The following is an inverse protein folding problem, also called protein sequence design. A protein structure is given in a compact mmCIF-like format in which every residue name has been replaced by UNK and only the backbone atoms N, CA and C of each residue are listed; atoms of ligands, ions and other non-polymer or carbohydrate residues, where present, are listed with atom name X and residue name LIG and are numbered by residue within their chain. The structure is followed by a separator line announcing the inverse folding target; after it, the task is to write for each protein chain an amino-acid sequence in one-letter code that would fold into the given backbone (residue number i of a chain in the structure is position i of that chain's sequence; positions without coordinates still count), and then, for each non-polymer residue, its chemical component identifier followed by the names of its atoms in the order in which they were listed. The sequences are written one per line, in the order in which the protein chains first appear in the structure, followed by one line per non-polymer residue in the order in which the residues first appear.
data_IF_660022095230
#
_entry.id   IF_660022095230
#
_cell.length_a   1.000
_cell.length_b   1.000
_cell.length_c   1.000
_cell.angle_alpha   90.00
_cell.angle_beta   90.00
_cell.angle_gamma   90.00
#
_symmetry.space_group_name_H-M   'P 1'
#
loop_
_entity.id
_entity.type
_entity.pdbx_description
1 polymer ?
#
# COMPACT_ATOMS: atom_id res chain seq x y z
N UNK A 1 -23.53 -9.70 -22.43
CA UNK A 1 -22.26 -8.68 -22.91
C UNK A 1 -21.38 -9.51 -23.31
N UNK A 2 -20.83 -10.15 -24.30
CA UNK A 2 -19.70 -10.63 -24.76
C UNK A 2 -18.71 -9.41 -25.01
N UNK A 3 -17.79 -8.91 -24.32
CA UNK A 3 -16.31 -8.03 -24.42
C UNK A 3 -15.74 -8.61 -25.60
N UNK A 4 -15.32 -8.63 -26.23
CA UNK A 4 -14.03 -9.24 -27.12
C UNK A 4 -12.74 -8.79 -26.44
N UNK A 5 -11.77 -9.39 -26.36
CA UNK A 5 -10.53 -9.72 -26.48
C UNK A 5 -10.07 -9.35 -27.52
N UNK A 6 -9.00 -8.35 -28.48
CA UNK A 6 -8.42 -8.51 -29.15
C UNK A 6 -7.06 -7.57 -29.10
N UNK A 7 -5.93 -7.68 -30.07
CA UNK A 7 -4.50 -7.22 -29.93
C UNK A 7 -4.70 -5.80 -31.07
N UNK A 8 -4.31 -4.85 -30.46
CA UNK A 8 -4.32 -3.54 -30.57
C UNK A 8 -3.21 -3.49 -31.21
N UNK A 9 -3.33 -2.39 -32.97
CA UNK A 9 -1.87 -2.07 -33.52
C UNK A 9 -0.56 -2.27 -32.83
N UNK A 10 -0.40 -2.18 -31.74
CA UNK A 10 0.75 -2.16 -31.22
C UNK A 10 1.08 -3.63 -30.50
N UNK A 11 0.46 -4.60 -30.95
CA UNK A 11 0.36 -5.51 -29.93
C UNK A 11 -0.32 -5.95 -28.47
N UNK A 12 -0.61 -5.25 -28.04
CA UNK A 12 -1.51 -4.64 -26.70
C UNK A 12 -2.56 -5.55 -26.78
N UNK A 13 -2.93 -6.19 -25.24
CA UNK A 13 -4.13 -6.77 -25.48
C UNK A 13 -5.09 -5.75 -25.08
N UNK A 14 -6.62 -6.07 -25.44
CA UNK A 14 -7.37 -4.44 -25.53
C UNK A 14 -8.71 -5.12 -25.37
N UNK A 15 -9.51 -4.50 -24.25
CA UNK A 15 -10.50 -5.24 -24.25
C UNK A 15 -11.72 -3.86 -25.09
N UNK A 16 -12.66 -4.39 -26.02
CA UNK A 16 -13.20 -3.77 -27.03
C UNK A 16 -14.84 -3.82 -26.71
N UNK A 17 -15.70 -2.63 -26.00
CA UNK A 17 -16.48 -2.77 -25.65
C UNK A 17 -17.85 -2.62 -26.71
N UNK A 18 -18.75 -2.66 -26.51
CA UNK A 18 -19.78 -2.73 -27.41
C UNK A 18 -20.29 -1.13 -28.17
N UNK A 19 -19.90 -0.47 -27.45
CA UNK A 19 -19.91 1.58 -27.70
C UNK A 19 -18.66 1.50 -28.39
N UNK A 20 -17.67 0.68 -28.96
CA UNK A 20 -16.24 1.06 -29.83
C UNK A 20 -15.07 1.88 -28.75
N UNK A 21 -14.96 1.87 -27.36
CA UNK A 21 -14.38 2.23 -26.26
C UNK A 21 -13.47 0.64 -26.11
N UNK A 22 -11.94 1.43 -26.72
CA UNK A 22 -11.27 0.27 -25.63
C UNK A 22 -10.23 0.52 -25.50
N UNK A 23 -10.33 -0.91 -24.37
CA UNK A 23 -9.55 -0.06 -22.81
C UNK A 23 -8.25 -1.38 -23.24
N UNK A 24 -7.39 -0.49 -22.67
CA UNK A 24 -6.19 -1.64 -22.97
C UNK A 24 -5.86 -2.52 -21.80
N UNK A 25 -6.30 -3.95 -21.85
CA UNK A 25 -5.82 -4.67 -21.03
C UNK A 25 -3.98 -4.68 -20.96
N UNK A 26 -3.57 -4.21 -19.58
CA UNK A 26 -2.34 -4.64 -19.54
C UNK A 26 -2.06 -5.54 -18.50
N UNK A 27 -1.91 -6.81 -19.20
CA UNK A 27 -2.20 -8.47 -18.61
C UNK A 27 -0.63 -8.42 -17.32
N UNK A 28 -0.95 -8.74 -16.39
CA UNK A 28 -0.58 -8.87 -15.32
C UNK A 28 0.23 -7.62 -14.31
N UNK A 29 -0.67 -6.44 -14.50
CA UNK A 29 -0.18 -5.74 -13.56
C UNK A 29 -0.74 -5.75 -12.01
N UNK A 30 0.98 -6.24 -11.40
CA UNK A 30 0.46 -6.67 -9.65
C UNK A 30 -0.06 -5.03 -9.02
N UNK A 31 -0.93 -5.27 -8.07
CA UNK A 31 -1.11 -3.96 -7.24
C UNK A 31 -0.19 -3.97 -6.12
N UNK A 32 0.46 -3.08 -5.67
CA UNK A 32 0.54 -2.52 -4.38
C UNK A 32 -0.09 -1.49 -3.34
N UNK A 33 -0.34 -1.78 -2.47
CA UNK A 33 -0.92 -0.96 -1.28
C UNK A 33 -0.30 -0.40 -0.59
N UNK A 34 0.31 1.28 -0.58
CA UNK A 34 0.94 1.91 0.75
C UNK A 34 -0.40 1.99 1.62
N UNK A 35 -0.19 1.46 2.89
CA UNK A 35 -1.25 1.37 3.99
C UNK A 35 -0.72 2.05 5.46
N UNK A 36 -1.01 3.47 5.34
CA UNK A 36 -0.22 4.65 5.83
C UNK A 36 -1.20 4.78 7.23
N UNK A 37 -0.37 5.16 8.60
CA UNK A 37 -1.20 5.25 9.77
C UNK A 37 -1.31 6.89 9.67
N UNK A 38 -2.47 7.47 10.07
CA UNK A 38 -2.59 8.65 9.88
C UNK A 38 -3.17 8.83 11.69
N UNK A 39 -2.58 8.29 12.57
CA UNK A 39 -3.33 8.80 13.81
C UNK A 39 -2.61 9.78 14.47
N UNK A 40 -2.98 10.36 15.54
CA UNK A 40 -2.33 11.49 15.96
C UNK A 40 -1.30 11.60 16.48
N UNK A 41 -0.40 10.50 16.72
CA UNK A 41 1.53 10.33 16.98
C UNK A 41 1.84 10.77 15.56
N UNK A 42 1.40 10.14 14.50
CA UNK A 42 1.77 10.31 13.04
C UNK A 42 2.08 11.74 12.97
N UNK A 43 1.58 12.81 13.50
CA UNK A 43 1.84 14.18 13.36
C UNK A 43 3.04 15.18 13.10
N UNK A 44 2.89 16.09 12.45
CA UNK A 44 4.02 17.12 12.78
C UNK A 44 5.43 16.37 10.98
N UNK A 45 6.72 15.62 11.34
CA UNK A 45 7.53 15.53 10.05
C UNK A 45 7.25 14.22 9.88
N UNK A 46 6.82 13.00 10.92
CA UNK A 46 6.59 12.10 10.24
C UNK A 46 5.39 11.96 9.26
N UNK A 47 4.02 12.46 9.66
CA UNK A 47 3.34 12.24 8.06
C UNK A 47 4.21 13.11 7.09
N UNK A 48 4.61 13.75 6.93
CA UNK A 48 5.56 14.80 5.85
C UNK A 48 6.87 13.84 5.00
N UNK A 49 7.55 13.23 5.92
CA UNK A 49 8.31 12.23 5.76
C UNK A 49 7.81 10.94 4.81
N UNK A 50 6.79 10.56 5.81
CA UNK A 50 5.38 9.41 5.09
C UNK A 50 5.09 9.72 3.45
N UNK A 51 4.85 10.69 3.24
CA UNK A 51 4.05 11.44 1.76
C UNK A 51 5.13 11.37 1.38
N UNK A 52 6.34 11.65 1.53
CA UNK A 52 7.72 12.01 0.78
C UNK A 52 7.97 10.90 0.20
N UNK A 53 8.11 10.38 1.13
CA UNK A 53 8.44 8.33 0.27
C UNK A 53 8.08 7.65 -0.18
N UNK A 54 6.35 8.08 0.43
CA UNK A 54 5.32 7.10 -0.27
C UNK A 54 5.58 7.47 -1.68
N UNK A 55 5.61 8.52 -2.18
CA UNK A 55 5.67 9.48 -2.94
C UNK A 55 7.27 8.93 -3.94
N UNK A 56 8.12 8.50 -3.28
CA UNK A 56 9.80 8.10 -4.26
C UNK A 56 9.36 6.42 -4.43
N UNK A 57 8.68 5.95 -3.36
CA UNK A 57 8.19 4.76 -3.49
C UNK A 57 7.09 4.29 -4.56
N UNK A 58 6.08 4.86 -5.18
CA UNK A 58 5.28 5.29 -6.14
C UNK A 58 6.11 4.94 -7.38
N UNK A 59 6.85 5.95 -7.58
CA UNK A 59 7.93 6.03 -8.73
C UNK A 59 8.35 4.86 -9.15
N UNK A 60 9.04 4.08 -7.66
CA UNK A 60 10.02 3.10 -8.16
C UNK A 60 9.06 2.07 -8.25
N UNK A 61 8.26 1.13 -7.55
CA UNK A 61 7.12 0.48 -8.05
C UNK A 61 6.70 0.68 -9.47
N UNK A 62 6.39 1.46 -9.84
CA UNK A 62 5.25 1.59 -11.09
C UNK A 62 6.56 1.53 -12.61
N UNK A 63 8.06 2.08 -12.13
CA UNK A 63 9.25 1.43 -12.66
C UNK A 63 9.06 0.29 -13.34
N UNK A 64 8.57 -0.94 -11.93
CA UNK A 64 8.69 -2.29 -11.78
C UNK A 64 7.43 -2.84 -12.19
N UNK A 65 6.80 -1.97 -13.24
CA UNK A 65 5.54 -2.35 -13.78
C UNK A 65 4.34 -2.77 -12.59
N UNK A 66 4.79 -2.25 -11.12
CA UNK A 66 3.14 -2.36 -10.51
C UNK A 66 2.13 -1.28 -10.37
N UNK A 67 0.96 -1.40 -9.78
CA UNK A 67 0.10 -0.06 -10.08
C UNK A 67 0.01 0.40 -8.44
N UNK A 68 0.00 1.30 -8.37
CA UNK A 68 0.39 1.65 -6.34
C UNK A 68 -1.11 1.86 -5.96
N UNK A 69 -1.41 1.74 -5.27
CA UNK A 69 -3.04 1.98 -4.40
C UNK A 69 -2.70 3.11 -2.86
N UNK A 70 -3.21 3.51 -2.56
CA UNK A 70 -3.39 4.66 -1.42
C UNK A 70 -4.06 4.01 -0.24
N UNK A 71 -4.31 3.70 1.10
CA UNK A 71 -4.98 3.66 1.88
C UNK A 71 -4.54 4.42 3.03
N UNK A 72 -5.17 4.70 4.31
CA UNK A 72 -5.05 5.63 5.11
C UNK A 72 -5.29 4.61 6.39
N UNK A 73 -4.99 4.16 8.12
CA UNK A 73 -6.41 3.97 8.79
C UNK A 73 -5.23 4.72 10.13
N UNK A 74 -6.36 4.91 10.90
CA UNK A 74 -6.62 5.25 12.43
C UNK A 74 -7.96 4.28 13.22
N UNK A 75 -8.76 5.51 13.93
CA UNK A 75 -9.67 3.85 14.46
C UNK A 75 -10.52 3.23 13.25
N UNK A 76 -10.60 3.90 12.29
CA UNK A 76 -11.00 2.78 10.71
C UNK A 76 -10.19 3.42 9.55
N UNK A 77 -10.27 2.46 8.12
CA UNK A 77 -9.19 2.51 7.33
C UNK A 77 -10.02 2.94 5.96
N UNK A 78 -9.69 3.95 5.13
CA UNK A 78 -10.37 4.53 3.78
C UNK A 78 -8.99 4.14 2.88
N UNK A 79 -9.56 3.83 1.59
CA UNK A 79 -9.13 4.25 0.49
C UNK A 79 -8.98 5.75 -0.28
N UNK A 80 -7.48 6.02 -0.32
CA UNK A 80 -7.52 7.29 -0.97
C UNK A 80 -6.66 7.45 -2.11
N UNK A 81 -6.45 6.61 -2.69
CA UNK A 81 -6.28 6.68 -4.30
C UNK A 81 -6.31 5.00 -4.60
N UNK A 82 -7.16 4.79 -5.23
CA UNK A 82 -7.30 3.18 -6.40
C UNK A 82 -6.11 2.95 -7.15
N UNK A 83 -5.97 1.93 -7.30
CA UNK A 83 -4.66 1.06 -8.14
C UNK A 83 -4.48 2.01 -9.29
N UNK A 84 -3.00 3.40 -9.65
CA UNK A 84 -2.76 3.60 -10.51
C UNK A 84 -1.50 3.46 -10.70
N UNK A 85 -1.32 3.74 -12.44
CA UNK A 85 0.91 4.00 -12.97
C UNK A 85 0.64 5.29 -13.38
N UNK A 86 0.04 6.29 -12.97
CA UNK A 86 -0.09 8.02 -12.94
C UNK A 86 0.50 8.59 -11.46
N UNK A 87 1.65 8.62 -11.76
CA UNK A 87 2.40 8.93 -10.44
C UNK A 87 2.14 10.56 -10.05
N UNK A 88 1.74 11.16 -11.03
CA UNK A 88 1.02 12.59 -11.02
C UNK A 88 -0.48 12.85 -10.22
N UNK A 89 -1.56 11.72 -10.55
CA UNK A 89 -2.42 11.23 -9.90
C UNK A 89 -1.86 10.85 -8.15
N UNK A 90 -1.38 10.09 -7.83
CA UNK A 90 -0.85 9.37 -6.86
C UNK A 90 -0.23 10.56 -5.92
N UNK A 91 0.43 11.48 -6.20
CA UNK A 91 1.07 12.55 -5.66
C UNK A 91 -0.09 13.78 -5.55
N UNK A 92 -0.71 13.68 -6.04
CA UNK A 92 -1.99 15.02 -6.23
C UNK A 92 -2.82 14.51 -5.03
N UNK A 93 -3.40 12.78 -4.69
CA UNK A 93 -3.62 12.00 -3.91
C UNK A 93 -2.90 12.18 -2.42
N UNK A 94 -2.13 11.98 -2.15
CA UNK A 94 -1.44 11.53 -0.61
C UNK A 94 -0.92 13.13 -0.66
N UNK A 95 -0.94 14.04 -1.28
CA UNK A 95 -0.98 15.48 -0.68
C UNK A 95 -2.11 16.24 -0.04
N UNK A 96 -3.39 15.22 -0.40
CA UNK A 96 -4.70 15.59 0.63
C UNK A 96 -4.54 14.83 1.90
N UNK A 97 -3.59 14.00 2.39
CA UNK A 97 -3.20 12.90 3.56
C UNK A 97 -3.11 13.75 4.85
N UNK A 98 -3.84 13.42 5.74
CA UNK A 98 -3.44 14.54 7.16
C UNK A 98 -3.42 13.81 8.10
N UNK A 99 -3.13 13.60 9.26
CA UNK A 99 -3.33 13.23 10.71
C UNK A 99 -4.55 13.69 11.41
N UNK A 100 -5.20 12.43 11.77
CA UNK A 100 -6.92 12.54 11.41
C UNK A 100 -7.59 12.87 10.87
N UNK A 101 -7.51 12.23 9.86
CA UNK A 101 -8.64 11.75 8.93
C UNK A 101 -9.49 10.70 8.90
N UNK A 102 -9.00 9.64 9.45
CA UNK A 102 -9.78 8.59 9.79
C UNK A 102 -10.01 8.10 11.41
N UNK A 103 -9.66 9.42 12.46
CA UNK A 103 -9.73 9.08 14.02
C UNK A 103 -8.55 9.58 14.16
N UNK A 104 -8.53 8.42 15.93
CA UNK A 104 -7.00 9.26 16.49
C UNK A 104 -6.12 8.27 17.03
N UNK A 105 -7.06 7.03 17.12
CA UNK A 105 -6.37 5.88 17.40
C UNK A 105 -5.13 4.73 16.61
N UNK A 106 -5.27 3.69 16.77
CA UNK A 106 -4.55 3.03 15.66
C UNK A 106 -4.81 1.67 15.39
N UNK A 107 -6.01 1.49 14.85
CA UNK A 107 -6.36 0.08 14.42
C UNK A 107 -6.10 -0.58 12.75
N UNK A 108 -4.85 -0.96 13.31
CA UNK A 108 -4.09 -1.86 11.88
C UNK A 108 -5.05 -2.89 11.19
N UNK A 109 -5.73 -3.69 12.22
CA UNK A 109 -6.81 -4.64 11.29
C UNK A 109 -7.53 -4.04 10.63
N UNK A 110 -8.42 -2.94 11.22
CA UNK A 110 -8.99 -2.30 10.25
C UNK A 110 -8.47 -2.11 8.62
N UNK A 111 -7.06 -1.65 8.58
CA UNK A 111 -6.22 -1.35 7.45
C UNK A 111 -5.87 -2.65 6.44
N UNK A 112 -6.03 -3.70 7.58
CA UNK A 112 -5.35 -4.72 6.87
C UNK A 112 -6.61 -5.13 6.03
N UNK A 113 -7.98 -5.53 6.56
CA UNK A 113 -9.26 -6.20 6.44
C UNK A 113 -9.35 -5.03 4.46
N UNK A 114 -9.43 -3.81 5.03
CA UNK A 114 -9.55 -2.89 3.49
C UNK A 114 -8.32 -4.01 2.33
N UNK A 115 -7.18 -4.32 2.96
CA UNK A 115 -6.41 -4.76 2.20
C UNK A 115 -6.88 -5.87 1.51
N UNK A 116 -7.06 -6.85 2.35
CA UNK A 116 -7.59 -8.37 1.96
C UNK A 116 -9.11 -7.94 0.58
N UNK A 117 -9.90 -7.04 0.43
CA UNK A 117 -10.34 -6.92 -0.53
C UNK A 117 -9.97 -6.85 -1.68
N UNK A 118 -8.65 -6.15 -1.68
CA UNK A 118 -8.15 -6.44 -3.35
C UNK A 118 -8.09 -7.87 -3.78
N UNK A 119 -8.48 -7.83 -5.32
CA UNK A 119 -8.38 -9.36 -5.99
C UNK A 119 -6.75 -9.72 -6.75
N UNK A 120 -5.99 -8.46 -7.06
CA UNK A 120 -5.03 -8.86 -7.42
C UNK A 120 -3.79 -7.87 -6.50
N UNK A 121 -3.41 -8.12 -5.85
CA UNK A 121 -2.46 -7.27 -4.54
C UNK A 121 -1.41 -8.25 -4.25
N UNK A 122 -0.11 -8.24 -4.29
CA UNK A 122 0.93 -8.32 -4.80
C UNK A 122 1.69 -8.05 -2.86
N UNK A 123 2.08 -7.23 -2.93
CA UNK A 123 1.78 -6.86 -1.29
C UNK A 123 1.38 -5.28 -0.65
N UNK A 124 0.97 -5.50 0.74
CA UNK A 124 0.96 -4.31 1.21
C UNK A 124 2.28 -3.77 1.89
N UNK A 125 3.00 -2.84 1.76
CA UNK A 125 3.86 -1.84 2.58
C UNK A 125 2.81 -0.56 3.82
N UNK A 126 2.79 -1.44 5.43
CA UNK A 126 2.68 -0.52 6.37
C UNK A 126 3.28 0.47 6.36
N UNK A 127 3.01 1.99 7.16
CA UNK A 127 3.90 2.48 7.65
C UNK A 127 3.23 2.75 9.30
N UNK A 128 3.69 2.82 9.94
CA UNK A 128 3.46 3.25 11.35
C UNK A 128 4.10 3.89 12.61
N UNK A 129 3.74 4.58 13.33
CA UNK A 129 4.80 4.43 14.51
C UNK A 129 4.37 4.50 16.23
N UNK A 130 3.58 3.90 16.15
CA UNK A 130 2.63 3.13 17.25
C UNK A 130 2.12 1.69 17.51
N UNK A 131 1.70 1.61 18.52
CA UNK A 131 1.18 0.09 18.97
C UNK A 131 -0.24 0.33 18.26
N UNK A 132 -0.60 -0.81 17.87
CA UNK A 132 -2.03 -1.17 17.60
C UNK A 132 -2.94 -1.46 18.37
N UNK A 133 -4.55 -1.24 18.60
CA UNK A 133 -5.47 -1.68 19.24
C UNK A 133 -5.13 -2.97 20.22
N UNK A 134 -5.77 -3.95 19.12
CA UNK A 134 -5.76 -5.43 18.83
C UNK A 134 -4.21 -5.95 17.93
N UNK A 135 -3.72 -6.45 18.53
CA UNK A 135 -2.61 -7.15 17.96
C UNK A 135 -2.89 -8.35 17.14
N UNK A 136 -4.09 -9.13 18.51
CA UNK A 136 -4.38 -10.20 17.50
C UNK A 136 -5.21 -10.48 16.67
N UNK A 137 -6.24 -9.81 16.52
CA UNK A 137 -7.52 -9.15 15.97
C UNK A 137 -6.34 -8.83 14.00
N UNK A 138 -5.57 -7.96 14.37
CA UNK A 138 -4.38 -7.56 12.97
C UNK A 138 -3.64 -8.94 12.75
N UNK A 139 -2.82 -9.33 13.85
CA UNK A 139 -2.24 -11.06 13.19
C UNK A 139 -3.09 -12.10 12.44
N UNK A 140 -4.86 -12.05 12.68
CA UNK A 140 -5.75 -13.08 12.21
C UNK A 140 -5.52 -12.31 10.38
N UNK A 141 -6.05 -11.49 10.40
CA UNK A 141 -5.90 -10.80 9.39
C UNK A 141 -5.00 -10.86 8.03
N UNK A 142 -3.68 -10.24 9.00
CA UNK A 142 -2.38 -11.11 8.18
C UNK A 142 -2.02 -12.32 7.81
N UNK A 143 -2.37 -13.20 8.82
CA UNK A 143 -2.36 -14.59 8.15
C UNK A 143 -3.56 -14.93 6.83
N UNK A 144 -4.61 -14.51 6.77
CA UNK A 144 -5.46 -14.00 5.81
C UNK A 144 -4.57 -13.82 4.63
N UNK A 145 -3.79 -12.61 4.70
CA UNK A 145 -3.09 -11.59 3.37
C UNK A 145 -2.15 -12.78 3.01
N UNK A 146 -1.24 -13.47 3.89
CA UNK A 146 0.05 -14.19 3.72
C UNK A 146 -0.49 -15.44 3.10
N UNK A 147 -2.08 -16.16 3.50
CA UNK A 147 -2.17 -17.63 2.67
C UNK A 147 -2.35 -17.68 1.15
N UNK A 148 -2.86 -15.81 1.00
CA UNK A 148 -3.14 -15.57 -0.66
C UNK A 148 -1.46 -15.25 -1.01
N UNK A 149 -0.43 -15.64 -0.44
CA UNK A 149 1.22 -15.01 -1.39
C UNK A 149 0.80 -13.53 -1.40
N UNK A 150 0.39 -12.84 -0.53
CA UNK A 150 0.69 -11.74 -0.46
C UNK A 150 1.37 -11.09 0.51
N UNK A 151 2.55 -10.23 -0.04
CA UNK A 151 3.98 -9.87 0.91
C UNK A 151 3.12 -8.54 1.76
N UNK A 152 3.50 -8.69 3.14
CA UNK A 152 3.53 -7.90 4.54
C UNK A 152 4.62 -7.28 4.23
N UNK A 153 5.18 -5.93 4.27
CA UNK A 153 6.30 -5.11 4.54
C UNK A 153 5.81 -4.00 5.59
N UNK A 154 6.37 -4.30 6.53
CA UNK A 154 6.57 -3.50 7.87
C UNK A 154 7.43 -2.29 8.13
N UNK A 155 6.93 -1.23 8.51
CA UNK A 155 8.64 -0.17 8.78
C UNK A 155 7.73 0.62 9.59
N UNK A 156 8.81 0.66 10.70
CA UNK A 156 7.87 0.87 12.33
C UNK A 156 8.83 2.24 12.52
N UNK A 157 8.35 3.04 13.28
CA UNK A 157 9.45 3.99 13.96
C UNK A 157 8.70 4.29 15.16
N UNK A 158 9.88 5.16 16.05
CA UNK A 158 9.35 5.64 17.18
C UNK A 158 8.95 4.48 18.21
N UNK A 159 7.55 4.45 18.40
CA UNK A 159 6.77 3.46 19.99
C UNK A 159 6.41 1.96 19.24
N UNK A 160 6.66 1.96 17.25
CA UNK A 160 5.75 0.95 17.06
C UNK A 160 6.16 -0.45 17.58
N UNK A 161 5.94 -1.15 18.16
CA UNK A 161 6.42 -2.34 18.42
C UNK A 161 7.36 -3.59 17.68
N UNK A 162 8.06 -4.00 17.36
CA UNK A 162 8.99 -4.43 16.67
C UNK A 162 9.05 -5.58 16.75
N UNK A 163 8.87 -6.26 17.90
CA UNK A 163 8.56 -7.82 17.63
C UNK A 163 7.13 -8.33 17.02
N UNK A 164 5.80 -7.63 17.64
CA UNK A 164 4.56 -6.86 16.76
C UNK A 164 5.02 -7.17 15.05
N UNK A 165 5.47 -6.07 14.64
CA UNK A 165 5.86 -5.58 13.30
C UNK A 165 6.42 -6.95 12.36
N UNK A 166 7.53 -7.77 12.99
CA UNK A 166 7.91 -8.64 13.01
C UNK A 166 7.28 -10.06 12.61
N UNK A 167 6.34 -10.17 13.57
CA UNK A 167 5.00 -11.26 13.41
C UNK A 167 4.11 -11.13 12.36
N UNK A 168 4.06 -9.86 12.09
CA UNK A 168 2.83 -9.36 11.17
C UNK A 168 3.71 -9.22 9.54
N UNK A 169 4.67 -9.09 9.03
CA UNK A 169 5.48 -9.08 8.05
C UNK A 169 5.68 -10.76 7.48
N UNK A 170 5.75 -10.64 5.89
CA UNK A 170 5.86 -11.94 5.63
C UNK A 170 7.21 -13.06 5.38
N UNK A 171 8.13 -12.26 6.41
CA UNK A 171 9.30 -12.62 6.39
C UNK A 171 10.43 -11.47 7.49
N UNK A 172 11.09 -11.88 8.26
CA UNK A 172 11.94 -10.54 9.18
C UNK A 172 12.45 -9.71 8.80
N UNK A 173 13.04 -10.39 7.34
CA UNK A 173 13.89 -9.06 6.52
C UNK A 173 12.44 -8.12 5.64
N UNK A 174 11.03 -7.98 5.94
CA UNK A 174 10.44 -7.28 5.24
C UNK A 174 9.75 -6.47 6.70
N UNK A 175 10.62 -6.62 7.59
CA UNK A 175 10.02 -5.77 8.86
C UNK A 175 11.71 -4.95 9.20
N UNK A 176 11.29 -3.54 9.35
CA UNK A 176 12.31 -2.76 9.61
C UNK A 176 11.17 -1.73 10.55
N UNK A 177 12.43 -1.28 11.40
CA UNK A 177 12.26 -0.27 12.35
C UNK A 177 13.56 1.03 12.44
N UNK A 178 12.96 2.27 11.60
CA UNK A 178 13.79 3.09 11.88
C UNK A 178 13.15 4.33 12.87
N UNK A 179 14.40 5.29 12.98
CA UNK A 179 14.34 6.60 13.27
C UNK A 179 13.07 7.56 12.06
N UNK A 180 12.71 8.69 13.14
CA UNK A 180 11.70 9.37 11.76
C UNK A 180 11.90 10.17 11.07
N UNK A 181 13.55 10.20 11.35
CA UNK A 181 14.47 11.27 9.98
C UNK A 181 14.83 10.44 9.10
N UNK A 182 14.26 9.21 8.91
CA UNK A 182 14.83 7.89 8.01
C UNK A 182 13.51 7.57 7.67
N UNK A 183 12.35 7.99 8.15
CA UNK A 183 11.07 7.18 7.66
C UNK A 183 10.70 7.58 5.96
N UNK A 184 10.91 8.71 5.31
CA UNK A 184 11.33 8.69 4.20
C UNK A 184 11.81 7.57 3.12
N UNK A 185 13.19 7.10 3.16
CA UNK A 185 14.33 6.41 3.10
C UNK A 185 13.90 5.02 3.15
N UNK A 186 13.17 4.82 4.22
CA UNK A 186 12.67 3.44 4.46
C UNK A 186 11.26 2.94 3.81
N UNK A 187 10.57 3.83 3.53
CA UNK A 187 9.85 4.12 2.40
C UNK A 187 9.70 3.75 1.00
N UNK A 188 10.97 4.59 0.72
CA UNK A 188 11.37 4.59 -0.45
C UNK A 188 12.32 2.89 -0.94
N UNK A 189 13.00 2.75 0.01
CA UNK A 189 13.52 1.19 -0.23
C UNK A 189 12.31 0.17 0.07
N UNK A 190 11.80 0.13 0.28
CA UNK A 190 10.47 -0.90 0.76
C UNK A 190 10.21 -1.30 -1.16
N UNK A 191 10.46 -0.07 -2.02
CA UNK A 191 9.93 -0.87 -3.09
C UNK A 191 10.99 -1.93 -3.59
N UNK A 192 12.42 -2.23 -3.21
CA UNK A 192 13.43 -3.12 -3.72
C UNK A 192 12.62 -4.70 -3.44
N UNK A 193 11.89 -4.56 -2.16
CA UNK A 193 11.23 -5.94 -1.39
C UNK A 193 9.87 -6.21 -2.24
N UNK A 194 9.19 -5.49 -3.19
CA UNK A 194 8.18 -6.32 -3.69
C UNK A 194 8.57 -7.47 -4.43
N UNK A 195 8.06 -8.22 -4.20
CA UNK A 195 7.89 -9.85 -5.14
C UNK A 195 8.28 -9.38 -7.00
N UNK A 196 9.39 -9.88 -6.98
CA UNK A 196 9.18 -10.18 -8.77
C UNK A 196 8.03 -10.56 -9.65
N UNK A 197 7.81 -10.51 -10.36
CA UNK A 197 6.54 -11.01 -11.42
C UNK A 197 7.19 -12.09 -12.42
#
# INVERSE_FOLDING_TARGET
MRKLLTLNKEGKLSLRAADGAETVVQPGRRNVLLLIDVSGSMAGPKIEQAKSGSIDFSHSAMSRSYATALAVFADRAAMVCDPTVDAAHFASKIARVNVGLVGGTTDLAAGLVLAAKFRELAAVVIVTDGQTNDNDAALQVAATLKNRAIDIICIGTDDADRDFLNQLATRSDLATHVLPKNLRSAITDASRFLPQG
#
